data_IF_691741972308
#
_entry.id   IF_691741972308
#
_cell.length_a   1.000
_cell.length_b   1.000
_cell.length_c   1.000
_cell.angle_alpha   90.00
_cell.angle_beta   90.00
_cell.angle_gamma   90.00
#
_symmetry.space_group_name_H-M   'P 1'
#
loop_
_entity.id
_entity.type
_entity.pdbx_description
1 polymer ?
#
# COMPACT_ATOMS: atom_id res chain seq x y z
N UNK A 1 17.45 -13.16 14.52
CA UNK A 1 18.50 -13.18 14.81
C UNK A 1 18.72 -13.63 16.09
N UNK A 2 20.51 -13.89 16.65
CA UNK A 2 20.93 -13.48 17.49
C UNK A 2 20.99 -12.03 18.59
N UNK A 3 21.21 -10.59 17.67
CA UNK A 3 21.39 -9.59 17.89
C UNK A 3 20.02 -8.52 17.55
N UNK A 4 19.53 -8.67 16.65
CA UNK A 4 18.65 -7.99 16.03
C UNK A 4 17.37 -9.15 15.48
N UNK A 5 16.36 -8.92 15.83
CA UNK A 5 14.94 -9.62 15.21
C UNK A 5 14.48 -9.52 13.95
N UNK A 6 14.54 -7.80 13.62
CA UNK A 6 14.19 -7.79 11.99
C UNK A 6 14.73 -6.42 11.98
N UNK A 7 14.26 -5.57 10.70
CA UNK A 7 14.97 -4.17 10.45
C UNK A 7 13.82 -3.11 9.53
N UNK A 8 13.85 -2.05 9.79
CA UNK A 8 13.70 -0.91 8.84
C UNK A 8 13.34 -1.80 6.89
N UNK A 9 12.38 -1.85 6.98
CA UNK A 9 12.03 -2.74 5.77
C UNK A 9 12.12 -1.63 4.39
N UNK A 10 13.45 -1.22 4.06
CA UNK A 10 13.41 -0.85 2.85
C UNK A 10 13.35 -1.46 1.59
N UNK A 11 14.33 -2.18 1.21
CA UNK A 11 14.13 -3.22 0.06
C UNK A 11 12.99 -3.89 -0.66
N UNK A 12 12.70 -4.77 1.10
CA UNK A 12 11.19 -5.70 0.85
C UNK A 12 9.81 -5.21 1.10
N UNK A 13 9.56 -3.15 1.49
CA UNK A 13 8.27 -2.99 1.05
C UNK A 13 9.03 -1.19 0.83
N UNK A 14 9.21 -0.82 1.53
CA UNK A 14 9.62 0.61 1.47
C UNK A 14 9.87 1.72 -0.31
N UNK A 15 11.05 1.05 -0.77
CA UNK A 15 11.36 1.63 -2.06
C UNK A 15 10.42 0.26 -3.29
N UNK A 16 9.78 -0.91 -3.02
CA UNK A 16 9.43 -0.71 -3.98
C UNK A 16 7.57 -0.49 -4.29
N UNK A 17 6.98 -0.14 -2.91
CA UNK A 17 5.97 0.56 -3.07
C UNK A 17 5.83 2.10 -3.73
N UNK A 18 7.12 2.84 -3.36
CA UNK A 18 7.23 4.17 -3.52
C UNK A 18 7.61 4.33 -4.98
N UNK A 19 8.63 3.44 -5.86
CA UNK A 19 8.84 3.19 -7.14
C UNK A 19 7.28 3.10 -8.29
N UNK A 20 6.75 2.30 -7.58
CA UNK A 20 5.80 1.46 -8.10
C UNK A 20 4.28 2.54 -8.29
N UNK A 21 4.73 3.35 -7.08
CA UNK A 21 3.35 4.02 -7.14
C UNK A 21 3.50 5.46 -7.39
N UNK A 22 5.07 5.99 -7.34
CA UNK A 22 5.21 7.21 -7.63
C UNK A 22 6.31 7.75 -8.89
N UNK A 23 6.68 6.51 -8.93
CA UNK A 23 7.99 6.64 -10.05
C UNK A 23 9.55 7.17 -9.32
N UNK A 24 9.42 7.62 -7.79
CA UNK A 24 9.89 8.07 -7.40
C UNK A 24 10.91 6.91 -6.39
N UNK A 25 12.20 7.56 -6.37
CA UNK A 25 12.95 6.98 -5.19
C UNK A 25 13.19 7.95 -3.45
N UNK A 26 12.95 6.99 -2.45
CA UNK A 26 12.67 7.58 -1.00
C UNK A 26 13.22 8.74 -0.57
N UNK A 27 14.31 9.16 -1.30
CA UNK A 27 14.96 10.55 -1.15
C UNK A 27 14.48 11.55 -1.91
N UNK A 28 13.62 11.63 -2.88
CA UNK A 28 12.90 12.34 -4.33
C UNK A 28 14.11 12.91 -4.96
N UNK A 29 15.09 11.86 -5.05
CA UNK A 29 16.94 12.48 -5.47
C UNK A 29 16.83 11.97 -7.13
N UNK A 30 15.46 10.95 -7.54
CA UNK A 30 15.46 10.36 -8.94
C UNK A 30 14.02 10.02 -9.13
N UNK A 31 13.72 10.11 -10.54
CA UNK A 31 12.74 9.58 -11.00
C UNK A 31 12.99 8.47 -11.73
N UNK A 32 12.29 7.45 -11.76
CA UNK A 32 12.68 5.73 -12.30
C UNK A 32 11.45 5.40 -13.14
N UNK A 33 11.31 6.12 -14.30
CA UNK A 33 10.14 5.81 -14.77
C UNK A 33 9.74 4.65 -15.79
N UNK A 34 11.08 3.69 -15.74
CA UNK A 34 11.14 2.27 -15.82
C UNK A 34 10.32 1.25 -14.97
N UNK A 35 10.19 1.51 -13.73
CA UNK A 35 9.83 1.09 -12.33
C UNK A 35 8.36 1.30 -12.33
N UNK A 36 8.17 2.56 -12.42
CA UNK A 36 6.66 3.51 -12.41
C UNK A 36 5.71 2.09 -13.16
N UNK A 37 4.74 1.36 -12.29
CA UNK A 37 3.48 1.36 -12.80
C UNK A 37 4.33 -0.54 -13.16
N UNK A 38 5.15 -0.42 -13.08
CA UNK A 38 6.11 -2.13 -13.56
C UNK A 38 5.78 -3.47 -12.09
N UNK A 39 4.47 -3.83 -12.61
CA UNK A 39 4.07 -4.83 -11.75
C UNK A 39 5.07 -5.77 -11.60
N UNK A 40 5.67 -6.23 -12.81
CA UNK A 40 7.46 -7.33 -12.61
C UNK A 40 8.13 -6.84 -11.33
N UNK A 41 8.61 -5.72 -12.18
CA UNK A 41 9.83 -5.02 -10.73
C UNK A 41 9.43 -5.24 -9.55
N UNK A 42 8.00 -4.56 -9.47
CA UNK A 42 7.45 -4.45 -7.71
C UNK A 42 7.62 -5.83 -7.45
N UNK A 43 6.85 -7.13 -7.93
CA UNK A 43 7.07 -8.61 -7.37
C UNK A 43 8.52 -8.71 -6.86
N UNK A 44 9.51 -9.04 -8.41
CA UNK A 44 10.34 -9.21 -8.07
C UNK A 44 11.46 -8.57 -7.20
N UNK A 45 11.37 -7.42 -6.97
CA UNK A 45 11.83 -6.89 -5.96
C UNK A 45 11.26 -7.27 -4.60
N UNK A 46 9.91 -7.48 -3.99
CA UNK A 46 9.01 -7.68 -3.29
C UNK A 46 9.72 -9.31 -2.43
N UNK A 47 9.51 -10.10 -3.65
CA UNK A 47 9.62 -11.47 -3.54
C UNK A 47 11.19 -11.20 -3.20
N UNK A 48 12.27 -11.01 -3.53
CA UNK A 48 13.54 -11.55 -4.03
C UNK A 48 14.25 -10.85 -2.20
N UNK A 49 13.66 -9.17 -1.74
CA UNK A 49 14.20 -9.18 -0.54
C UNK A 49 13.67 -9.59 0.67
N UNK A 50 12.43 -10.28 0.26
CA UNK A 50 11.59 -10.64 1.55
C UNK A 50 12.27 -12.14 1.71
N UNK A 51 12.68 -12.93 0.77
CA UNK A 51 13.24 -14.10 0.97
C UNK A 51 14.38 -13.98 1.62
N UNK A 52 15.00 -12.90 1.38
CA UNK A 52 16.55 -12.69 2.50
C UNK A 52 16.49 -13.07 4.33
N UNK A 53 14.85 -13.01 4.41
CA UNK A 53 14.20 -13.27 6.08
C UNK A 53 13.79 -14.20 6.21
N UNK A 54 13.97 -14.52 7.09
CA UNK A 54 13.19 -15.42 8.10
C UNK A 54 11.46 -14.85 8.37
N UNK A 55 10.90 -16.27 8.10
CA UNK A 55 9.23 -15.56 8.07
C UNK A 55 8.67 -14.95 9.50
N UNK A 56 9.53 -15.45 10.67
CA UNK A 56 9.01 -14.72 11.74
C UNK A 56 9.69 -12.54 11.70
N UNK A 57 11.13 -12.11 11.45
CA UNK A 57 11.52 -11.79 11.20
C UNK A 57 10.76 -10.81 9.99
N UNK A 58 10.21 -11.47 8.93
CA UNK A 58 9.68 -10.74 7.69
C UNK A 58 8.40 -10.23 8.70
N UNK A 59 7.66 -11.04 9.39
CA UNK A 59 6.38 -10.42 10.06
C UNK A 59 6.52 -9.48 10.92
N UNK A 60 7.44 -9.19 11.69
CA UNK A 60 7.60 -8.56 12.35
C UNK A 60 8.25 -7.05 11.68
N UNK A 61 9.28 -7.52 10.28
CA UNK A 61 10.28 -6.18 9.69
C UNK A 61 8.91 -4.48 9.33
N UNK A 62 9.62 -3.64 9.91
CA UNK A 62 8.97 -2.49 10.14
C UNK A 62 8.75 -2.01 8.42
N UNK A 63 7.49 -2.04 7.89
CA UNK A 63 6.74 -1.30 6.63
C UNK A 63 6.38 -0.12 7.20
N UNK A 64 7.29 0.51 6.72
CA UNK A 64 7.16 2.29 6.74
C UNK A 64 7.05 2.92 5.30
N UNK A 65 6.55 4.28 5.20
CA UNK A 65 6.08 4.88 3.68
C UNK A 65 7.17 5.48 4.22
N UNK A 66 7.17 6.62 4.90
CA UNK A 66 8.13 7.62 5.19
C UNK A 66 9.04 7.41 6.79
N UNK A 67 10.34 7.59 7.22
CA UNK A 67 10.63 8.11 8.16
C UNK A 67 11.43 9.32 8.72
N UNK A 68 12.17 9.38 9.34
CA UNK A 68 13.17 10.18 9.95
C UNK A 68 14.43 11.41 8.56
N UNK A 69 14.59 9.89 7.93
CA UNK A 69 15.81 10.06 6.69
C UNK A 69 15.55 10.13 5.20
N UNK A 70 14.46 9.89 4.67
CA UNK A 70 13.41 9.97 3.70
C UNK A 70 12.51 11.03 3.37
N UNK A 71 12.26 11.35 2.38
CA UNK A 71 11.38 12.48 1.72
C UNK A 71 9.66 11.70 2.49
N UNK A 72 9.15 12.50 2.60
CA UNK A 72 7.50 11.82 3.29
C UNK A 72 6.75 11.53 1.85
N UNK A 73 5.97 10.34 2.11
CA UNK A 73 5.48 9.67 1.03
C UNK A 73 4.65 10.58 0.48
N UNK A 74 3.79 11.59 1.27
CA UNK A 74 3.22 12.36 0.48
C UNK A 74 3.76 13.27 -0.90
N UNK A 75 4.50 13.75 0.00
CA UNK A 75 5.50 14.28 -1.12
C UNK A 75 6.40 13.89 -2.63
N UNK A 76 6.21 11.77 -2.10
CA UNK A 76 6.82 11.79 -3.44
C UNK A 76 5.70 11.62 -4.62
N UNK A 77 4.60 11.72 -3.50
CA UNK A 77 3.11 11.84 -5.24
C UNK A 77 3.76 13.07 -5.70
N UNK A 78 3.77 13.92 -5.73
CA UNK A 78 3.85 15.03 -6.45
C UNK A 78 5.01 15.12 -7.61
N UNK A 79 5.91 13.64 -7.47
CA UNK A 79 6.64 13.42 -8.48
C UNK A 79 7.94 14.23 -9.41
N UNK A 80 8.25 15.25 -8.10
CA UNK A 80 9.25 15.75 -8.94
C UNK A 80 10.52 15.58 -7.68
N UNK A 81 11.45 15.39 -8.72
CA UNK A 81 12.96 15.68 -8.34
C UNK A 81 13.93 17.04 -7.31
N UNK A 82 14.30 16.66 -6.06
CA UNK A 82 14.56 17.56 -5.44
C UNK A 82 14.73 17.71 -3.89
N UNK A 83 15.31 18.67 -2.99
CA UNK A 83 15.32 18.96 -1.87
C UNK A 83 15.49 19.81 -1.04
N UNK A 84 14.85 20.24 -0.26
CA UNK A 84 14.73 21.56 0.59
C UNK A 84 15.64 22.96 0.33
N UNK A 85 16.81 22.32 -0.14
CA UNK A 85 17.79 23.48 -0.27
C UNK A 85 17.94 23.81 -1.94
N UNK A 86 17.48 23.42 -2.50
CA UNK A 86 17.22 23.31 -4.26
C UNK A 86 15.78 23.86 -4.52
N UNK A 87 14.72 23.68 -4.12
CA UNK A 87 13.26 23.61 -4.52
C UNK A 87 12.55 24.41 -3.25
N UNK A 88 12.75 24.90 -2.12
CA UNK A 88 12.63 25.05 -0.61
C UNK A 88 11.01 24.14 -0.25
N UNK A 89 10.77 24.48 0.96
CA UNK A 89 10.20 24.02 2.01
C UNK A 89 8.47 23.90 1.29
N UNK A 90 8.17 24.83 0.85
CA UNK A 90 7.18 24.87 0.53
C UNK A 90 7.01 24.35 -1.05
N UNK A 91 7.43 23.41 -1.57
CA UNK A 91 7.48 23.23 -3.10
C UNK A 91 6.98 21.42 -2.59
N UNK A 92 7.11 21.07 -1.06
CA UNK A 92 7.03 19.55 -0.87
C UNK A 92 5.50 19.40 -0.77
N UNK A 93 4.53 20.29 -0.57
CA UNK A 93 3.20 20.44 -0.47
C UNK A 93 2.18 20.25 -1.73
N UNK A 94 3.87 21.08 -2.78
CA UNK A 94 2.60 21.59 -4.25
C UNK A 94 2.69 20.26 -5.13
N UNK A 95 1.03 20.05 -5.17
CA UNK A 95 0.76 18.75 -6.51
C UNK A 95 0.97 17.08 -5.92
N UNK A 96 0.64 17.71 -4.50
CA UNK A 96 0.58 15.69 -3.42
C UNK A 96 -0.98 15.23 -4.32
N UNK A 97 -0.53 14.17 -4.27
CA UNK A 97 -1.66 12.87 -4.68
C UNK A 97 -2.13 12.11 -3.15
N UNK A 98 -3.26 12.53 -2.68
CA UNK A 98 -3.96 12.15 -1.47
C UNK A 98 -4.51 10.43 -1.99
N UNK A 99 -4.82 10.30 -3.33
CA UNK A 99 -5.32 9.06 -3.50
C UNK A 99 -4.09 7.83 -3.74
N UNK A 100 -3.19 8.37 -4.21
CA UNK A 100 -1.96 7.88 -4.28
C UNK A 100 -1.92 7.39 -2.88
N UNK A 101 -1.45 8.03 -2.04
CA UNK A 101 -1.43 7.91 -0.40
C UNK A 101 -1.86 6.73 -0.17
N UNK A 102 -3.19 6.57 -0.10
CA UNK A 102 -3.95 5.73 0.22
C UNK A 102 -4.23 4.70 -0.31
N UNK A 103 -3.80 4.20 -1.87
CA UNK A 103 -3.06 3.55 -2.18
C UNK A 103 -1.85 2.80 -1.42
N UNK A 104 -1.11 3.85 -0.89
CA UNK A 104 0.51 2.97 -0.13
C UNK A 104 -0.52 2.37 1.58
N UNK A 105 -0.90 3.23 1.70
CA UNK A 105 -1.31 3.06 3.31
C UNK A 105 -2.13 1.08 3.32
N UNK A 106 -2.62 1.62 2.07
CA UNK A 106 -3.88 -0.08 2.00
C UNK A 106 -3.03 -1.15 1.78
N UNK A 107 -1.59 -0.92 1.09
CA UNK A 107 -0.48 -1.81 0.50
C UNK A 107 0.18 -2.27 2.07
N UNK A 108 0.42 -1.11 2.71
CA UNK A 108 1.11 -1.22 4.34
C UNK A 108 0.51 -1.73 4.97
N UNK A 109 -1.18 -1.47 5.15
CA UNK A 109 -1.99 -1.81 6.51
C UNK A 109 -2.29 -3.58 6.18
N UNK A 110 -1.89 -4.17 5.02
CA UNK A 110 -2.48 -5.29 4.05
C UNK A 110 -0.81 -6.27 3.81
N UNK A 111 0.16 -5.65 3.44
CA UNK A 111 1.42 -6.43 3.41
C UNK A 111 1.84 -7.02 4.24
N UNK A 112 2.99 -8.55 4.22
CA UNK A 112 3.37 -8.85 5.53
C UNK A 112 4.51 -8.10 6.33
N UNK A 113 4.22 -7.47 7.21
CA UNK A 113 5.57 -6.91 8.15
C UNK A 113 4.60 -6.31 9.54
N UNK A 114 5.21 -5.44 9.84
CA UNK A 114 4.89 -4.77 11.38
C UNK A 114 4.26 -3.23 10.49
N UNK A 115 3.15 -2.66 10.06
CA UNK A 115 3.07 -1.59 9.74
C UNK A 115 3.59 -0.23 10.84
N UNK A 116 3.82 0.51 10.36
CA UNK A 116 4.65 1.69 11.23
C UNK A 116 4.90 3.02 10.14
N UNK A 117 3.70 3.63 11.29
CA UNK A 117 3.10 4.80 10.91
C UNK A 117 4.55 5.91 11.57
N UNK A 118 4.76 6.61 10.29
CA UNK A 118 6.04 7.98 11.01
C UNK A 118 4.86 9.30 10.79
N UNK A 119 5.40 9.67 12.33
CA UNK A 119 4.21 10.42 12.79
C UNK A 119 3.77 11.84 11.46
N UNK A 120 3.03 11.98 11.65
CA UNK A 120 2.45 13.21 10.91
C UNK A 120 2.02 12.41 9.47
N UNK A 121 2.24 11.79 9.04
CA UNK A 121 1.96 10.76 7.49
C UNK A 121 -0.13 10.56 7.52
N UNK A 122 -0.42 10.12 8.48
CA UNK A 122 -2.00 9.76 8.79
C UNK A 122 -2.40 11.38 8.63
N UNK A 123 -2.01 12.41 9.10
CA UNK A 123 -2.36 13.80 9.18
C UNK A 123 -2.24 14.58 7.97
N UNK A 124 -1.13 13.65 6.72
CA UNK A 124 -1.26 14.94 5.61
C UNK A 124 0.13 15.45 5.62
N UNK A 125 0.70 15.88 6.27
CA UNK A 125 2.51 16.55 6.47
C UNK A 125 3.28 15.86 5.26
N UNK A 126 3.93 16.69 5.10
CA UNK A 126 4.88 16.69 3.81
C UNK A 126 6.00 17.02 4.08
N UNK A 127 7.12 16.71 3.23
CA UNK A 127 8.30 17.30 3.78
C UNK A 127 9.51 16.55 2.78
N UNK A 128 10.35 17.18 2.21
CA UNK A 128 11.30 16.60 1.81
C UNK A 128 12.42 15.83 2.43
N UNK A 129 13.57 15.38 2.11
CA UNK A 129 14.46 14.54 2.86
C UNK A 129 15.28 15.30 3.93
N UNK A 130 15.29 14.66 5.44
CA UNK A 130 16.11 15.09 6.48
C UNK A 130 16.70 16.81 5.89
N UNK A 131 16.52 17.71 6.60
CA UNK A 131 15.67 17.56 8.17
C UNK A 131 14.00 17.80 7.70
N UNK A 132 14.08 18.47 6.80
CA UNK A 132 12.45 18.98 6.28
C UNK A 132 11.60 18.02 6.45
N UNK A 133 11.70 16.75 6.42
CA UNK A 133 10.65 15.64 6.98
C UNK A 133 10.42 16.06 8.04
N UNK A 134 11.32 16.24 9.42
CA UNK A 134 10.68 16.40 10.82
C UNK A 134 10.35 17.67 10.84
N UNK A 135 9.32 18.03 10.30
CA UNK A 135 8.10 19.20 10.61
C UNK A 135 7.43 18.87 11.61
N UNK A 136 6.75 20.01 12.28
CA UNK A 136 5.98 19.51 13.66
C UNK A 136 5.00 19.46 12.84
N UNK A 137 3.67 18.61 14.16
CA UNK A 137 3.08 18.18 13.76
C UNK A 137 1.90 19.00 14.15
N UNK A 138 0.94 19.04 12.40
CA UNK A 138 -0.01 20.11 12.06
C UNK A 138 -1.14 19.85 13.04
N UNK A 139 -0.84 20.11 14.26
CA UNK A 139 -1.62 20.18 15.31
C UNK A 139 -2.74 21.42 15.11
N UNK A 140 -4.31 20.86 14.72
CA UNK A 140 -5.93 22.00 14.34
C UNK A 140 -5.84 22.39 13.30
N UNK A 141 -5.15 21.43 12.33
CA UNK A 141 -4.71 21.87 10.88
C UNK A 141 -4.62 20.51 10.50
N UNK A 142 -4.74 19.32 11.32
CA UNK A 142 -5.19 17.79 10.23
C UNK A 142 -6.03 17.79 9.67
N UNK A 143 -5.13 17.15 8.33
CA UNK A 143 -6.60 16.27 7.47
C UNK A 143 -6.92 15.07 7.85
N UNK A 144 -8.13 15.63 8.01
CA UNK A 144 -9.26 14.87 8.93
C UNK A 144 -9.63 13.70 8.28
N UNK A 145 -9.76 13.64 6.92
CA UNK A 145 -10.28 12.62 6.01
C UNK A 145 -9.00 11.46 5.35
N UNK A 146 -7.62 12.38 6.12
CA UNK A 146 -6.56 10.92 5.91
C UNK A 146 -6.83 10.51 7.29
N UNK A 147 -6.39 10.94 8.58
CA UNK A 147 -6.96 10.38 9.84
C UNK A 147 -7.56 9.07 9.82
N UNK A 148 -8.74 9.44 9.23
CA UNK A 148 -10.24 8.52 9.48
C UNK A 148 -10.14 7.11 8.21
N UNK A 149 -9.17 8.02 7.46
CA UNK A 149 -8.85 6.62 6.39
C UNK A 149 -7.85 5.38 6.75
N UNK A 150 -7.22 6.19 7.62
CA UNK A 150 -5.78 5.10 8.65
C UNK A 150 -6.37 4.28 9.16
N UNK A 151 -7.61 5.37 10.03
CA UNK A 151 -8.38 4.76 11.48
C UNK A 151 -8.84 3.08 11.14
N UNK A 152 -9.73 3.46 9.76
CA UNK A 152 -10.12 2.11 9.36
C UNK A 152 -9.50 1.39 8.88
N UNK A 153 -7.99 1.51 8.36
CA UNK A 153 -7.12 0.77 7.70
C UNK A 153 -6.91 -0.11 8.80
N UNK A 154 -6.35 0.91 9.53
CA UNK A 154 -5.72 -0.11 10.77
C UNK A 154 -6.77 -1.02 11.78
N UNK A 155 -8.18 -0.47 12.07
CA UNK A 155 -9.36 -1.43 11.96
C UNK A 155 -9.44 -2.71 11.25
N UNK A 156 -9.24 -2.16 9.75
CA UNK A 156 -8.94 -3.73 8.56
C UNK A 156 -7.91 -4.46 8.83
N UNK A 157 -6.56 -3.66 9.39
CA UNK A 157 -5.58 -4.77 9.63
C UNK A 157 -5.95 -5.62 10.76
N UNK A 158 -5.98 -5.60 11.80
CA UNK A 158 -6.39 -5.46 13.38
C UNK A 158 -7.28 -6.81 13.75
N UNK A 159 -8.54 -6.70 12.57
CA UNK A 159 -9.65 -7.24 13.39
C UNK A 159 -9.51 -8.71 11.58
N UNK A 160 -8.31 -8.49 10.61
CA UNK A 160 -8.45 -9.61 10.02
C UNK A 160 -7.28 -10.13 10.26
N UNK A 161 -6.81 -11.57 11.07
CA UNK A 161 -5.98 -12.81 11.43
C UNK A 161 -5.27 -12.79 9.96
N UNK A 162 -5.53 -12.97 9.02
CA UNK A 162 -5.08 -13.24 7.61
C UNK A 162 -3.80 -12.15 7.79
N UNK A 163 -4.13 -11.01 7.63
CA UNK A 163 -3.40 -9.78 7.79
C UNK A 163 -2.29 -9.52 8.74
N UNK A 164 -2.66 -10.68 9.66
CA UNK A 164 -1.42 -10.27 10.92
C UNK A 164 -0.18 -11.14 10.03
N UNK A 165 -0.85 -12.27 10.09
CA UNK A 165 0.44 -13.39 10.24
C UNK A 165 0.02 -14.41 8.97
N UNK A 166 -1.21 -13.87 8.10
CA UNK A 166 -1.09 -15.49 7.02
C UNK A 166 0.02 -14.71 5.79
N UNK A 167 -0.21 -15.88 4.95
CA UNK A 167 0.59 -15.92 3.94
C UNK A 167 0.17 -14.79 2.87
N UNK A 168 1.09 -14.39 1.97
CA UNK A 168 1.03 -13.72 0.50
C UNK A 168 1.63 -14.65 -0.72
N UNK A 169 0.38 -13.77 -1.52
CA UNK A 169 0.78 -14.79 -2.75
C UNK A 169 0.03 -13.66 -3.98
N UNK A 170 0.66 -13.66 -4.87
CA UNK A 170 0.54 -12.59 -5.97
C UNK A 170 -1.15 -13.34 -6.66
N UNK A 171 -1.81 -12.23 -7.22
CA UNK A 171 -2.53 -13.00 -7.78
C UNK A 171 -2.99 -12.47 -9.27
N UNK A 172 -2.72 -11.02 -9.65
CA UNK A 172 -2.23 -11.05 -10.98
C UNK A 172 -1.60 -9.42 -11.06
N UNK A 173 -0.81 -8.99 -12.20
CA UNK A 173 -0.26 -7.83 -12.38
C UNK A 173 -0.17 -7.29 -13.62
N UNK A 174 -0.16 -6.25 -13.91
CA UNK A 174 -0.29 -5.44 -15.38
C UNK A 174 0.58 -4.12 -14.57
N UNK A 175 0.55 -3.15 -15.92
CA UNK A 175 1.53 -1.94 -15.66
C UNK A 175 0.50 -1.29 -15.07
N UNK A 176 0.64 -0.54 -13.98
CA UNK A 176 -0.15 0.26 -13.43
C UNK A 176 -0.96 -0.48 -12.71
N UNK A 177 -1.01 -2.33 -12.42
CA UNK A 177 -1.89 -2.95 -12.04
C UNK A 177 -1.40 -4.26 -11.06
N UNK A 178 -1.69 -4.04 -9.64
CA UNK A 178 -1.37 -5.44 -8.35
C UNK A 178 -2.71 -5.87 -8.27
N UNK A 179 -2.64 -7.15 -7.88
CA UNK A 179 -3.34 -7.90 -6.80
C UNK A 179 -2.55 -8.86 -5.91
N UNK A 180 -2.90 -9.18 -5.18
CA UNK A 180 -2.38 -10.31 -4.52
C UNK A 180 -3.39 -10.31 -3.00
N UNK A 181 -3.38 -11.67 -2.55
CA UNK A 181 -4.62 -12.40 -1.40
C UNK A 181 -3.01 -12.50 -0.57
N UNK A 182 -4.09 -12.54 0.92
CA UNK A 182 -3.42 -12.53 2.56
C UNK A 182 -4.61 -13.49 2.80
N UNK A 183 -3.68 -14.79 3.09
CA UNK A 183 -4.86 -15.59 3.26
C UNK A 183 -4.00 -17.02 4.90
N UNK A 184 -4.84 -17.41 5.23
CA UNK A 184 -4.67 -18.74 6.19
C UNK A 184 -5.68 -19.82 5.79
N UNK A 185 -5.98 -20.86 6.22
CA UNK A 185 -6.69 -22.19 6.58
C UNK A 185 -8.30 -21.76 6.68
N UNK A 186 -8.23 -20.27 7.41
CA UNK A 186 -9.35 -20.10 7.69
C UNK A 186 -10.30 -18.84 7.00
N UNK A 187 -8.96 -17.81 6.83
CA UNK A 187 -9.93 -16.52 6.21
C UNK A 187 -9.06 -15.98 4.90
N UNK A 188 -9.45 -15.75 3.83
CA UNK A 188 -8.69 -14.92 3.06
C UNK A 188 -9.33 -13.37 2.62
N UNK A 189 -8.10 -12.34 1.89
CA UNK A 189 -8.28 -11.43 1.75
C UNK A 189 -7.87 -10.89 0.23
N UNK A 190 -8.26 -10.25 -0.21
CA UNK A 190 -8.21 -10.10 -1.78
C UNK A 190 -7.45 -8.69 -1.69
N UNK A 191 -6.12 -8.08 -2.28
CA UNK A 191 -6.48 -6.61 -2.27
C UNK A 191 -5.64 -6.22 -3.46
N UNK A 192 -6.47 -5.30 -4.53
CA UNK A 192 -6.41 -4.85 -5.43
C UNK A 192 -6.59 -3.80 -5.90
N UNK A 193 -4.92 -2.92 -6.26
CA UNK A 193 -4.71 -1.73 -6.89
C UNK A 193 -4.75 -1.09 -8.31
N UNK A 194 -5.10 -0.25 -8.64
CA UNK A 194 -5.26 0.05 -10.00
C UNK A 194 -4.83 1.80 -10.12
N UNK A 195 -3.40 1.75 -9.94
CA UNK A 195 -2.32 3.00 -9.76
C UNK A 195 -2.70 3.80 -11.17
N UNK A 196 -3.61 3.19 -12.02
CA UNK A 196 -4.03 3.96 -13.35
C UNK A 196 -4.55 4.90 -13.32
N UNK A 197 -4.48 5.47 -14.99
CA UNK A 197 -5.58 6.70 -15.01
C UNK A 197 -7.23 6.63 -15.41
N UNK A 198 -7.34 5.45 -15.65
CA UNK A 198 -8.98 4.94 -15.75
C UNK A 198 -8.76 3.99 -15.21
N UNK A 199 -10.62 3.72 -15.53
CA UNK A 199 -11.44 2.29 -14.84
C UNK A 199 -10.26 0.98 -15.71
N UNK A 200 -10.26 -0.22 -14.59
CA UNK A 200 -9.72 -1.21 -15.24
C UNK A 200 -10.53 -1.92 -14.69
N UNK A 201 -10.79 -2.95 -15.41
CA UNK A 201 -11.38 -4.37 -15.59
C UNK A 201 -11.04 -5.32 -15.50
N UNK A 202 -10.31 -6.43 -14.80
CA UNK A 202 -9.73 -7.67 -14.54
C UNK A 202 -10.47 -8.65 -13.59
N UNK A 203 -10.15 -9.86 -14.74
CA UNK A 203 -10.62 -11.14 -14.00
C UNK A 203 -9.83 -12.04 -13.23
N UNK A 204 -9.81 -11.94 -11.99
CA UNK A 204 -8.74 -12.68 -10.89
C UNK A 204 -8.72 -13.98 -10.55
N UNK A 205 -7.96 -15.26 -10.88
CA UNK A 205 -8.37 -16.08 -10.07
C UNK A 205 -8.11 -16.72 -8.58
N UNK A 206 -9.09 -16.98 -8.19
CA UNK A 206 -9.03 -16.56 -6.54
C UNK A 206 -9.04 -17.78 -5.88
N UNK A 207 -9.34 -19.00 -6.55
CA UNK A 207 -9.78 -20.03 -6.25
C UNK A 207 -8.21 -21.15 -5.87
N UNK A 208 -7.25 -20.35 -6.25
CA UNK A 208 -5.50 -20.51 -5.51
C UNK A 208 -5.31 -20.35 -4.26
N UNK A 209 -6.20 -19.38 -3.41
CA UNK A 209 -6.04 -18.61 -2.32
C UNK A 209 -7.02 -19.28 -1.30
N UNK A 210 -7.33 -20.69 -1.22
CA UNK A 210 -8.48 -21.09 -0.96
C UNK A 210 -9.89 -20.74 -0.87
N UNK A 211 -9.91 -20.09 -1.70
CA UNK A 211 -11.20 -19.03 -1.95
C UNK A 211 -12.36 -20.40 -2.79
N UNK A 212 -13.57 -20.78 -2.32
CA UNK A 212 -14.65 -21.54 -3.06
C UNK A 212 -14.92 -21.40 -4.66
N UNK A 213 -14.90 -21.83 -5.06
CA UNK A 213 -15.01 -21.85 -6.51
C UNK A 213 -16.31 -20.99 -7.29
N UNK A 214 -17.41 -21.09 -6.21
CA UNK A 214 -18.52 -20.49 -6.63
C UNK A 214 -19.11 -19.93 -5.09
N UNK A 215 -18.76 -18.45 -4.91
CA UNK A 215 -19.35 -18.25 -3.05
C UNK A 215 -19.33 -16.37 -3.54
N UNK A 216 -19.61 -16.04 -2.57
CA UNK A 216 -19.48 -14.41 -2.53
C UNK A 216 -18.02 -13.89 -1.68
N UNK A 217 -17.42 -12.46 -2.28
CA UNK A 217 -16.59 -11.77 -1.26
C UNK A 217 -17.60 -11.03 -1.26
N UNK A 218 -17.02 -10.05 0.27
CA UNK A 218 -17.41 -8.87 0.31
C UNK A 218 -16.20 -7.60 0.75
N UNK A 219 -16.50 -6.95 0.16
CA UNK A 219 -16.02 -5.12 0.11
C UNK A 219 -15.75 -4.64 1.61
N UNK A 220 -14.61 -5.01 1.95
CA UNK A 220 -14.32 -4.05 3.20
C UNK A 220 -14.10 -2.49 3.17
N UNK A 221 -13.68 -2.33 2.27
CA UNK A 221 -13.26 -0.63 1.72
C UNK A 221 -12.64 -0.76 0.13
N UNK A 222 -13.02 0.73 -0.58
CA UNK A 222 -13.12 0.71 -1.90
C UNK A 222 -12.33 2.26 -1.61
N UNK A 223 -11.28 2.37 -2.53
CA UNK A 223 -10.65 3.97 -2.63
C UNK A 223 -10.97 4.89 -3.79
N UNK A 224 -11.22 6.13 -3.88
CA UNK A 224 -11.10 6.83 -5.60
C UNK A 224 -9.97 8.23 -4.58
N UNK A 225 -10.35 8.65 -6.19
CA UNK A 225 -9.30 9.96 -6.19
C UNK A 225 -10.12 11.22 -5.24
N UNK A 226 -11.66 10.97 -4.87
CA UNK A 226 -11.96 11.61 -3.69
C UNK A 226 -12.42 11.70 -2.45
N UNK A 227 -11.98 10.31 -2.27
CA UNK A 227 -11.66 9.60 -1.02
C UNK A 227 -12.18 8.07 -0.71
N UNK A 228 -12.43 7.44 0.46
CA UNK A 228 -13.13 6.05 0.39
C UNK A 228 -14.47 5.93 0.90
N UNK A 229 -15.17 4.85 0.86
CA UNK A 229 -16.12 4.16 1.45
C UNK A 229 -15.48 2.92 2.21
N UNK A 230 -16.34 2.25 3.24
CA UNK A 230 -16.98 1.18 3.73
C UNK A 230 -17.59 1.07 3.72
N UNK A 231 -18.99 1.17 2.51
CA UNK A 231 -20.10 0.43 2.52
C UNK A 231 -19.78 -0.88 1.66
N UNK A 232 -20.40 -1.62 1.99
CA UNK A 232 -20.55 -3.14 1.92
C UNK A 232 -21.23 -3.10 0.75
N UNK A 233 -20.20 -4.16 -0.34
CA UNK A 233 -20.90 -4.34 -1.49
C UNK A 233 -20.39 -6.09 -1.51
N UNK A 234 -21.15 -6.63 -2.50
CA UNK A 234 -20.91 -8.34 -2.91
C UNK A 234 -20.52 -8.16 -3.96
N UNK A 235 -19.62 -9.13 -4.14
CA UNK A 235 -19.26 -9.83 -5.54
C UNK A 235 -19.14 -11.71 -5.58
N UNK A 236 -19.89 -11.50 -6.68
CA UNK A 236 -19.70 -13.38 -7.34
C UNK A 236 -18.54 -13.49 -7.62
N UNK A 237 -18.23 -14.97 -7.13
CA UNK A 237 -16.93 -15.75 -7.73
C UNK A 237 -17.78 -16.80 -8.41
N UNK A 238 -17.66 -17.23 -9.46
CA UNK A 238 -18.15 -18.03 -10.69
C UNK A 238 -16.85 -18.29 -10.86
N UNK A 239 -16.66 -20.35 -11.17
CA UNK A 239 -16.05 -21.10 -11.44
C UNK A 239 -14.74 -20.81 -10.96
N UNK A 240 -14.48 -20.25 -10.06
CA UNK A 240 -12.99 -19.43 -9.43
C UNK A 240 -12.56 -18.54 -9.61
N UNK A 241 -12.86 -17.61 -10.14
CA UNK A 241 -12.94 -16.14 -10.77
C UNK A 241 -13.37 -14.88 -10.55
N UNK A 242 -12.90 -14.13 -9.77
CA UNK A 242 -13.69 -13.15 -9.66
C UNK A 242 -13.26 -11.67 -10.64
N UNK A 243 -14.67 -10.90 -11.41
CA UNK A 243 -14.17 -10.48 -11.81
C UNK A 243 -14.67 -8.84 -11.51
N UNK A 244 -13.52 -7.84 -11.71
CA UNK A 244 -13.58 -6.41 -10.76
C UNK A 244 -13.16 -5.35 -11.94
N UNK A 245 -14.19 -4.46 -11.65
CA UNK A 245 -13.98 -3.07 -12.33
C UNK A 245 -13.39 -2.27 -10.88
N UNK A 246 -12.45 -1.47 -10.85
CA UNK A 246 -11.60 -0.35 -10.33
C UNK A 246 -11.60 0.76 -11.07
N UNK A 247 -11.96 1.92 -10.47
CA UNK A 247 -11.70 2.86 -11.05
C UNK A 247 -10.44 3.42 -10.80
N UNK A 248 -9.88 4.73 -11.26
CA UNK A 248 -8.84 4.99 -11.13
C UNK A 248 -7.97 5.64 -10.17
N UNK A 249 -6.62 4.92 -9.86
CA UNK A 249 -5.86 5.62 -8.41
C UNK A 249 -6.63 5.20 -7.32
N UNK A 250 -7.31 3.42 -7.18
CA UNK A 250 -7.91 3.43 -6.07
C UNK A 250 -7.00 1.82 -5.57
N UNK A 251 -7.63 1.62 -4.58
CA UNK A 251 -7.44 0.02 -4.08
C UNK A 251 -8.94 -0.56 -3.40
N UNK A 252 -8.98 -1.32 -3.71
CA UNK A 252 -10.29 -2.55 -3.24
C UNK A 252 -10.02 -3.37 -2.51
N UNK A 253 -10.21 -3.63 -0.82
CA UNK A 253 -9.57 -5.12 -0.26
C UNK A 253 -11.21 -5.54 -0.06
N UNK A 254 -11.04 -6.98 -0.53
CA UNK A 254 -12.25 -8.34 -0.18
C UNK A 254 -12.02 -8.74 0.54
N UNK A 255 -13.20 -9.49 1.53
CA UNK A 255 -12.86 -10.37 2.60
C UNK A 255 -13.88 -11.66 2.10
N UNK A 256 -13.30 -12.82 1.64
CA UNK A 256 -14.35 -14.09 1.67
C UNK A 256 -14.37 -14.79 2.85
N UNK A 257 -15.69 -14.57 3.66
CA UNK A 257 -16.35 -14.96 4.65
C UNK A 257 -17.02 -16.94 4.77
N UNK A 258 -16.44 -17.62 5.15
CA UNK A 258 -16.50 -18.66 5.48
C UNK A 258 -18.53 -18.71 5.92
N UNK A 259 -19.27 -19.54 5.31
CA UNK A 259 -20.42 -19.78 5.78
C UNK A 259 -20.15 -20.75 6.58
#
# INVERSE_FOLDING_TARGET
GKEWDTVMNYDAFMEPVTWFLTGMQKHSDDYREDLYGNADSFWGAMIHHSAAMTTPSLQIAMNELSNHDHSRFLTRTNKKVGRVNTMGCEAANQGVNKAVLREAVAIQMTWPGAPTIYYGDEAGLCGWTDPDNRRAYPWGSEDQELIDFHREMIRIHKENRELLTGSIKKAAGDYNFISYARFNKEEQCLIVVNNGYNDVTKDILVWEFGIPRDCKMERLILTSNSGFTVEKETYNVVAGKLTLTLPPTSVMVLKHYKE
#
